data_IF_353224222049
#
_entry.id   IF_353224222049
#
_cell.length_a   1.000
_cell.length_b   1.000
_cell.length_c   1.000
_cell.angle_alpha   90.00
_cell.angle_beta   90.00
_cell.angle_gamma   90.00
#
_symmetry.space_group_name_H-M   'P 1'
#
loop_
_entity.id
_entity.type
_entity.pdbx_description
1 polymer ?
#
# COMPACT_ATOMS: atom_id res chain seq x y z
N UNK A 1 -17.11 5.97 36.68
CA UNK A 1 -16.06 6.42 35.73
C UNK A 1 -15.60 5.53 34.58
N UNK A 2 -16.29 5.89 33.49
CA UNK A 2 -15.61 5.25 31.87
C UNK A 2 -14.32 6.76 31.32
N UNK A 3 -14.01 6.51 30.61
CA UNK A 3 -13.38 4.92 29.84
C UNK A 3 -11.78 4.78 29.38
N UNK A 4 -11.28 3.42 28.91
CA UNK A 4 -10.66 3.37 27.22
C UNK A 4 -10.66 2.11 26.54
N UNK A 5 -11.17 2.01 25.54
CA UNK A 5 -10.84 1.11 24.78
C UNK A 5 -9.38 1.33 23.99
N UNK A 6 -9.01 0.01 23.28
CA UNK A 6 -8.86 -0.33 21.94
C UNK A 6 -8.32 -1.31 21.56
N UNK A 7 -9.00 -2.09 20.77
CA UNK A 7 -7.98 -3.15 19.96
C UNK A 7 -8.00 -2.75 18.33
N UNK A 8 -6.35 -3.67 18.40
CA UNK A 8 -5.74 -3.50 16.94
C UNK A 8 -6.54 -3.88 15.63
N UNK A 9 -6.18 -3.72 14.35
CA UNK A 9 -6.53 -3.97 13.40
C UNK A 9 -7.26 -5.36 13.14
N UNK A 10 -8.08 -5.71 11.85
CA UNK A 10 -7.70 -5.08 10.50
C UNK A 10 -8.58 -6.20 9.96
N UNK A 11 -9.11 -4.98 8.08
CA UNK A 11 -9.16 -6.11 6.88
C UNK A 11 -10.43 -6.98 7.05
N UNK A 12 -11.64 -6.35 5.64
CA UNK A 12 -11.85 -6.55 4.47
C UNK A 12 -12.61 -6.14 4.09
N UNK A 13 -12.68 -6.30 2.66
CA UNK A 13 -14.04 -6.08 1.56
C UNK A 13 -14.07 -4.89 1.34
N UNK A 14 -13.66 -4.24 -0.12
CA UNK A 14 -14.19 -4.63 -1.49
C UNK A 14 -15.01 -3.82 -2.08
N UNK A 15 -14.75 -2.30 -2.02
CA UNK A 15 -15.44 -1.70 -3.04
C UNK A 15 -15.49 -2.14 -4.22
N UNK A 16 -16.76 -2.29 -5.34
CA UNK A 16 -16.72 -2.56 -6.56
C UNK A 16 -17.52 -1.16 -6.64
N UNK A 17 -17.60 -0.25 -7.94
CA UNK A 17 -18.81 0.32 -8.66
C UNK A 17 -19.58 1.42 -8.40
N UNK A 18 -19.23 2.82 -9.11
CA UNK A 18 -19.24 2.87 -10.27
C UNK A 18 -19.57 4.57 -10.83
N UNK A 19 -18.95 5.01 -11.30
CA UNK A 19 -18.85 5.40 -13.42
C UNK A 19 -18.74 7.03 -13.28
N UNK A 20 -18.68 6.64 -14.91
CA UNK A 20 -17.83 7.85 -15.47
C UNK A 20 -18.57 9.06 -15.58
N UNK A 21 -17.64 10.77 -15.97
CA UNK A 21 -18.08 11.39 -17.26
C UNK A 21 -16.69 12.80 -17.15
N UNK A 22 -16.22 12.45 -18.20
CA UNK A 22 -15.33 12.55 -19.54
C UNK A 22 -14.66 13.55 -20.23
N UNK A 23 -14.21 13.14 -21.16
CA UNK A 23 -13.10 13.75 -22.42
C UNK A 23 -11.90 13.43 -21.82
N UNK A 24 -11.54 12.66 -22.99
CA UNK A 24 -10.97 12.15 -24.44
C UNK A 24 -10.00 13.75 -24.69
N UNK A 25 -8.73 12.97 -24.09
CA UNK A 25 -7.63 13.40 -25.24
C UNK A 25 -6.79 12.13 -25.62
N UNK A 26 -6.16 12.15 -26.43
CA UNK A 26 -5.73 10.87 -27.82
C UNK A 26 -4.18 10.42 -27.09
N UNK A 27 -3.99 9.28 -27.84
CA UNK A 27 -2.63 8.33 -28.11
C UNK A 27 -1.63 7.35 -26.88
N UNK A 28 -1.80 6.56 -27.61
CA UNK A 28 -1.06 5.41 -26.43
C UNK A 28 -1.93 4.06 -27.07
N UNK A 29 -1.80 3.45 -27.91
CA UNK A 29 -1.85 1.78 -27.73
C UNK A 29 -0.58 1.53 -27.58
N UNK A 30 -0.64 -0.15 -26.94
CA UNK A 30 0.48 -0.83 -26.45
C UNK A 30 0.80 -1.03 -25.26
N UNK A 31 1.00 -1.55 -25.00
CA UNK A 31 1.24 -1.90 -23.29
C UNK A 31 0.31 -2.30 -22.26
N UNK A 32 -0.63 -3.03 -22.65
CA UNK A 32 -1.55 -3.37 -21.13
C UNK A 32 -1.60 -5.11 -21.14
N UNK A 33 -1.57 -5.76 -22.28
CA UNK A 33 -1.53 -7.19 -21.97
C UNK A 33 -0.81 -7.83 -21.90
N UNK A 34 0.62 -7.68 -21.23
CA UNK A 34 1.62 -8.44 -20.78
C UNK A 34 1.52 -8.56 -19.02
N UNK A 35 0.75 -8.03 -18.46
CA UNK A 35 0.39 -8.29 -17.02
C UNK A 35 0.12 -8.68 -16.58
N UNK A 36 -1.39 -9.73 -16.78
CA UNK A 36 -2.45 -10.23 -16.53
C UNK A 36 -2.55 -11.68 -17.03
N UNK A 37 -0.88 -11.89 -17.65
CA UNK A 37 -0.84 -13.72 -17.77
C UNK A 37 -0.20 -14.20 -16.92
N UNK A 38 -0.03 -14.34 -15.82
CA UNK A 38 0.70 -14.75 -14.58
C UNK A 38 0.39 -14.95 -13.48
N UNK A 39 -0.68 -14.82 -13.07
CA UNK A 39 -1.53 -15.43 -11.75
C UNK A 39 -3.03 -15.81 -12.27
N UNK A 40 -3.00 -17.10 -12.62
CA UNK A 40 -3.77 -18.70 -12.31
C UNK A 40 -3.48 -19.85 -12.99
N UNK A 41 -2.52 -20.02 -13.12
CA UNK A 41 -2.78 -21.68 -13.12
C UNK A 41 -4.01 -22.11 -12.70
N UNK A 42 -4.66 -23.18 -13.17
CA UNK A 42 -5.03 -24.79 -12.53
C UNK A 42 -6.38 -24.61 -12.47
N UNK A 43 -7.06 -25.21 -13.02
CA UNK A 43 -8.48 -25.79 -13.47
C UNK A 43 -9.71 -24.95 -13.88
N UNK A 44 -10.37 -25.70 -14.72
CA UNK A 44 -11.16 -25.73 -15.37
C UNK A 44 -12.14 -26.05 -16.89
N UNK A 45 -11.87 -27.25 -17.48
CA UNK A 45 -12.34 -27.28 -18.79
C UNK A 45 -13.74 -27.34 -18.93
N UNK A 46 -14.52 -26.30 -18.38
CA UNK A 46 -16.03 -26.33 -18.79
C UNK A 46 -17.22 -25.37 -19.66
N UNK A 47 -16.48 -23.89 -19.23
CA UNK A 47 -16.59 -23.07 -20.06
C UNK A 47 -16.41 -22.54 -21.22
N UNK A 48 -15.40 -23.34 -22.11
CA UNK A 48 -15.27 -22.88 -23.59
C UNK A 48 -16.37 -23.11 -24.46
N UNK A 49 -17.51 -24.50 -24.32
CA UNK A 49 -18.12 -25.13 -25.39
C UNK A 49 -19.32 -23.83 -25.35
N UNK A 50 -19.78 -23.47 -23.93
CA UNK A 50 -20.51 -22.48 -24.15
C UNK A 50 -20.50 -20.96 -24.66
N UNK A 51 -19.19 -20.67 -24.69
CA UNK A 51 -18.85 -19.19 -25.02
C UNK A 51 -19.02 -19.01 -26.59
N UNK A 52 -18.44 -20.23 -27.37
CA UNK A 52 -18.71 -20.66 -29.13
C UNK A 52 -19.82 -20.86 -29.50
N UNK A 53 -20.76 -21.61 -28.71
CA UNK A 53 -22.36 -21.96 -29.02
C UNK A 53 -23.17 -20.84 -29.09
N UNK A 54 -22.78 -19.71 -28.00
CA UNK A 54 -23.37 -18.33 -27.93
C UNK A 54 -23.24 -17.39 -29.11
N UNK A 55 -21.73 -17.54 -29.64
CA UNK A 55 -21.39 -16.84 -30.57
C UNK A 55 -22.27 -17.26 -31.89
N UNK A 56 -22.19 -18.42 -32.82
CA UNK A 56 -22.75 -18.96 -33.24
C UNK A 56 -24.06 -18.47 -33.55
N UNK A 57 -24.73 -18.22 -32.31
CA UNK A 57 -26.46 -18.00 -32.57
C UNK A 57 -26.84 -16.54 -32.40
N UNK A 58 -26.02 -15.64 -32.36
CA UNK A 58 -26.03 -14.17 -32.94
C UNK A 58 -26.05 -13.62 -34.39
N UNK A 59 -25.75 -14.44 -34.96
CA UNK A 59 -25.46 -14.19 -36.58
C UNK A 59 -26.48 -15.30 -37.45
N UNK A 60 -28.06 -15.26 -37.24
CA UNK A 60 -29.16 -15.73 -38.12
C UNK A 60 -30.16 -14.34 -38.45
N UNK A 61 -30.16 -14.04 -39.82
CA UNK A 61 -30.89 -12.88 -40.27
C UNK A 61 -32.33 -13.56 -39.86
N UNK A 62 -33.07 -12.06 -39.48
CA UNK A 62 -34.58 -12.23 -38.92
C UNK A 62 -35.12 -12.30 -40.32
N UNK A 63 -35.93 -13.32 -40.67
CA UNK A 63 -37.04 -14.04 -41.13
C UNK A 63 -38.34 -13.21 -40.83
N UNK A 64 -39.03 -12.40 -41.60
CA UNK A 64 -40.08 -11.76 -41.61
C UNK A 64 -41.09 -12.70 -41.31
N UNK A 65 -41.94 -12.81 -40.66
CA UNK A 65 -43.54 -13.35 -40.74
C UNK A 65 -44.38 -12.36 -39.60
N UNK A 66 -44.84 -11.97 -40.58
CA UNK A 66 -46.42 -10.78 -40.61
C UNK A 66 -47.37 -12.06 -39.98
N UNK A 67 -48.08 -12.05 -38.37
CA UNK A 67 -49.42 -11.92 -38.27
C UNK A 67 -49.41 -11.34 -37.16
N UNK A 68 -50.20 -10.09 -37.04
CA UNK A 68 -51.02 -9.81 -36.07
C UNK A 68 -52.16 -10.64 -35.69
N UNK A 69 -52.18 -11.52 -35.12
CA UNK A 69 -53.40 -12.44 -33.93
C UNK A 69 -53.98 -11.82 -33.05
N UNK A 70 -54.82 -10.91 -33.33
CA UNK A 70 -55.62 -10.24 -31.93
C UNK A 70 -56.02 -11.35 -30.78
N UNK A 71 -55.14 -10.68 -29.64
CA UNK A 71 -55.60 -12.27 -28.81
C UNK A 71 -57.37 -11.96 -28.23
N UNK A 72 -57.65 -13.23 -27.95
CA UNK A 72 -59.22 -13.60 -27.30
C UNK A 72 -59.56 -12.72 -26.13
N UNK A 73 -60.25 -11.69 -26.39
CA UNK A 73 -61.06 -10.60 -25.35
C UNK A 73 -61.62 -11.35 -23.67
N UNK A 74 -61.91 -12.71 -24.33
CA UNK A 74 -62.12 -13.33 -23.28
C UNK A 74 -60.81 -14.07 -22.27
N UNK A 75 -59.99 -13.67 -22.87
CA UNK A 75 -58.82 -14.35 -22.09
C UNK A 75 -57.65 -13.66 -21.99
N UNK A 76 -58.18 -12.58 -22.42
CA UNK A 76 -57.59 -10.79 -21.61
C UNK A 76 -59.01 -10.31 -20.51
N UNK A 77 -59.61 -10.56 -20.22
CA UNK A 77 -60.70 -10.26 -19.05
C UNK A 77 -60.64 -11.15 -18.58
N UNK A 78 -59.93 -12.23 -18.09
CA UNK A 78 -59.81 -13.64 -17.17
C UNK A 78 -58.55 -13.26 -16.85
N UNK A 79 -57.79 -12.88 -17.53
CA UNK A 79 -56.85 -12.39 -16.61
C UNK A 79 -56.74 -10.84 -15.64
N UNK A 80 -57.20 -9.82 -16.60
CA UNK A 80 -57.73 -8.86 -15.54
C UNK A 80 -58.23 -8.93 -14.23
N UNK A 81 -59.62 -9.89 -14.21
CA UNK A 81 -60.34 -10.53 -13.23
C UNK A 81 -59.21 -11.27 -12.16
N UNK A 82 -58.50 -12.00 -12.39
CA UNK A 82 -57.56 -12.74 -11.76
C UNK A 82 -56.47 -11.51 -11.12
N UNK A 83 -56.17 -10.48 -11.56
CA UNK A 83 -54.95 -9.16 -11.68
C UNK A 83 -55.73 -8.64 -10.31
N UNK A 84 -56.77 -8.36 -10.14
CA UNK A 84 -58.03 -7.51 -9.59
C UNK A 84 -58.59 -8.22 -8.35
N UNK A 85 -58.98 -9.63 -8.61
CA UNK A 85 -58.98 -10.53 -6.83
C UNK A 85 -58.03 -10.56 -6.51
N UNK A 86 -56.23 -10.54 -6.66
CA UNK A 86 -55.20 -10.55 -6.43
C UNK A 86 -55.18 -9.32 -6.26
N UNK A 87 -56.13 -8.69 -5.02
CA UNK A 87 -56.12 -7.09 -4.95
C UNK A 87 -54.89 -7.01 -3.87
N UNK A 88 -54.07 -5.53 -4.09
CA UNK A 88 -53.15 -5.67 -3.75
C UNK A 88 -52.79 -5.94 -2.41
N UNK A 89 -52.11 -7.30 -1.95
CA UNK A 89 -52.16 -7.09 -0.25
C UNK A 89 -51.40 -6.38 -0.10
N UNK A 90 -51.86 -5.47 1.35
CA UNK A 90 -51.32 -4.79 2.08
C UNK A 90 -49.90 -5.50 2.27
N UNK A 91 -48.88 -4.70 1.74
CA UNK A 91 -47.27 -5.45 1.48
C UNK A 91 -46.95 -4.81 2.99
N UNK A 92 -46.91 -5.37 4.15
CA UNK A 92 -47.14 -5.13 5.44
C UNK A 92 -45.48 -4.91 5.66
N UNK A 93 -45.78 -3.18 5.50
CA UNK A 93 -44.04 -2.67 5.54
C UNK A 93 -43.39 -3.00 6.20
N UNK A 94 -42.31 -4.13 5.72
CA UNK A 94 -41.01 -4.58 6.88
C UNK A 94 -40.16 -3.89 7.37
N UNK A 95 -40.39 -3.39 8.64
CA UNK A 95 -39.92 -2.38 9.41
C UNK A 95 -38.84 -3.35 9.96
N UNK A 96 -37.94 -2.52 9.76
CA UNK A 96 -36.18 -2.40 10.53
C UNK A 96 -36.13 -2.67 12.05
N UNK A 97 -36.25 -4.11 12.38
CA UNK A 97 -36.79 -3.87 13.71
C UNK A 97 -35.28 -3.62 14.50
N UNK A 98 -35.28 -2.80 15.69
CA UNK A 98 -34.07 -2.63 16.21
C UNK A 98 -34.24 -3.18 17.74
N UNK A 99 -33.38 -4.04 18.11
CA UNK A 99 -33.42 -4.62 19.40
C UNK A 99 -33.07 -4.33 20.46
N UNK A 100 -32.11 -3.06 20.15
CA UNK A 100 -31.78 -2.25 21.51
C UNK A 100 -32.37 -1.12 21.31
N UNK A 101 -32.90 -0.69 22.92
CA UNK A 101 -33.57 0.88 22.93
C UNK A 101 -32.62 1.71 22.92
N UNK A 102 -31.11 1.69 22.19
CA UNK A 102 -30.19 2.43 22.30
C UNK A 102 -29.77 2.84 20.98
N UNK A 103 -29.79 4.34 19.95
CA UNK A 103 -29.56 4.54 18.74
C UNK A 103 -27.91 4.29 18.67
N UNK A 104 -26.93 3.50 18.18
CA UNK A 104 -26.22 3.66 17.82
C UNK A 104 -25.67 4.00 16.10
N UNK A 105 -24.95 5.23 15.73
CA UNK A 105 -24.61 6.19 14.57
C UNK A 105 -23.62 4.59 13.65
N UNK A 106 -24.54 4.46 12.80
CA UNK A 106 -24.05 3.61 12.06
C UNK A 106 -22.58 3.77 11.60
N UNK A 107 -21.78 2.87 11.22
CA UNK A 107 -20.21 3.00 10.61
C UNK A 107 -20.31 3.90 9.36
N UNK A 108 -20.22 4.58 8.84
CA UNK A 108 -19.87 5.70 7.42
C UNK A 108 -18.73 5.30 7.09
N UNK A 109 -18.98 5.12 5.72
CA UNK A 109 -17.16 5.21 4.76
C UNK A 109 -16.71 6.54 5.85
N UNK A 110 -15.38 6.52 5.53
CA UNK A 110 -14.53 7.15 5.67
C UNK A 110 -13.50 7.74 4.44
N UNK A 111 -13.19 8.60 3.73
CA UNK A 111 -12.77 8.70 2.10
C UNK A 111 -11.57 8.89 3.35
N UNK A 112 -10.25 8.64 2.04
CA UNK A 112 -8.96 8.89 2.88
C UNK A 112 -8.99 10.86 2.20
N UNK A 113 -7.75 11.28 2.77
CA UNK A 113 -7.50 12.63 2.41
C UNK A 113 -6.85 13.04 0.93
N UNK A 114 -7.57 13.31 -0.03
CA UNK A 114 -7.17 13.62 -1.25
C UNK A 114 -7.41 15.08 -1.46
N UNK A 115 -5.94 15.74 -0.90
CA UNK A 115 -6.29 17.47 -1.15
C UNK A 115 -5.74 18.11 -2.44
N UNK A 116 -7.22 19.06 -2.85
CA UNK A 116 -7.19 19.33 -4.13
C UNK A 116 -5.25 20.37 -4.65
N UNK A 117 -4.77 20.54 -3.78
CA UNK A 117 -3.51 21.40 -3.65
C UNK A 117 -2.36 20.63 -2.63
N UNK A 118 -1.13 20.88 -2.82
CA UNK A 118 -0.41 20.61 -1.61
C UNK A 118 -0.44 21.72 -0.49
N UNK A 119 -0.06 21.29 0.39
CA UNK A 119 0.46 22.30 1.31
C UNK A 119 1.50 22.91 1.16
N UNK A 120 2.48 22.86 0.89
CA UNK A 120 3.50 23.28 0.92
C UNK A 120 4.38 22.76 -0.69
N UNK A 121 5.06 24.10 -1.19
CA UNK A 121 5.17 23.73 -2.86
C UNK A 121 6.36 23.05 -2.88
N UNK A 122 7.22 23.09 -2.32
CA UNK A 122 8.08 22.39 -2.26
C UNK A 122 8.59 20.79 -1.09
N UNK A 123 8.83 19.91 -0.96
CA UNK A 123 9.47 18.92 0.62
C UNK A 123 10.69 19.78 0.74
N UNK A 124 11.22 19.72 2.40
CA UNK A 124 12.11 20.00 2.74
C UNK A 124 13.45 19.23 2.45
N UNK A 125 14.42 19.42 2.58
CA UNK A 125 15.91 19.07 2.33
C UNK A 125 16.14 17.99 3.59
N UNK A 126 16.57 17.38 3.59
CA UNK A 126 17.41 16.03 4.61
C UNK A 126 18.56 17.16 5.10
N UNK A 127 18.60 17.58 5.99
CA UNK A 127 19.36 18.41 7.12
C UNK A 127 20.26 17.42 7.70
N UNK A 128 20.04 16.26 7.76
CA UNK A 128 20.93 15.12 8.13
C UNK A 128 22.07 13.86 7.59
N UNK A 129 22.53 14.57 6.20
CA UNK A 129 23.57 13.93 5.58
C UNK A 129 24.49 13.30 6.51
N UNK A 130 25.60 12.29 5.16
CA UNK A 130 26.43 11.19 5.33
C UNK A 130 27.05 12.18 6.42
N UNK A 131 27.65 13.55 5.93
CA UNK A 131 28.98 14.24 6.08
C UNK A 131 28.57 15.15 7.70
N UNK A 132 27.08 15.26 7.85
CA UNK A 132 26.83 16.15 9.83
C UNK A 132 26.79 14.99 10.15
N UNK A 133 26.59 13.60 9.72
CA UNK A 133 26.03 12.21 10.39
C UNK A 133 27.93 11.97 11.59
N UNK A 134 29.13 11.88 10.50
CA UNK A 134 30.19 11.19 10.58
C UNK A 134 31.04 12.80 10.90
N UNK A 135 31.30 13.41 12.06
CA UNK A 135 32.11 14.87 11.97
C UNK A 135 33.70 14.61 12.01
N UNK A 136 34.10 13.88 12.75
CA UNK A 136 35.71 13.57 12.09
C UNK A 136 35.93 11.90 13.03
N UNK A 137 36.95 11.56 13.12
CA UNK A 137 37.42 9.88 13.68
C UNK A 137 37.93 10.83 14.87
N UNK A 138 38.49 9.84 15.85
CA UNK A 138 39.21 10.18 17.14
C UNK A 138 40.32 9.75 16.83
N UNK A 139 40.92 10.37 17.06
CA UNK A 139 42.36 10.42 17.39
C UNK A 139 43.40 10.36 18.93
N UNK A 140 42.70 9.52 20.13
CA UNK A 140 43.45 9.54 21.19
C UNK A 140 43.73 8.56 21.31
N UNK A 141 44.47 8.50 22.00
CA UNK A 141 45.48 7.00 22.59
C UNK A 141 44.76 5.49 22.67
N UNK A 142 43.45 5.87 23.46
CA UNK A 142 42.23 4.40 23.86
C UNK A 142 41.57 4.19 22.29
N UNK A 143 41.52 5.26 21.86
CA UNK A 143 41.03 5.18 20.41
C UNK A 143 42.21 4.34 19.42
N UNK A 144 43.60 4.89 19.14
CA UNK A 144 44.17 3.90 18.61
C UNK A 144 44.48 2.65 18.66
N UNK A 145 44.13 2.46 20.18
CA UNK A 145 44.53 1.12 20.97
C UNK A 145 43.45 -0.07 20.37
N UNK A 146 41.77 0.95 19.98
CA UNK A 146 40.69 0.00 19.46
C UNK A 146 40.93 0.00 18.01
N UNK A 147 41.58 0.14 16.97
CA UNK A 147 42.07 0.22 15.63
C UNK A 147 42.77 -1.08 15.75
N UNK A 148 43.89 -0.88 16.50
CA UNK A 148 44.50 -1.97 17.08
C UNK A 148 43.99 -3.55 17.02
N UNK A 149 43.75 -3.78 18.42
CA UNK A 149 43.06 -4.65 18.85
C UNK A 149 41.80 -5.58 18.49
N UNK A 150 41.09 -4.40 17.98
CA UNK A 150 39.43 -4.82 18.08
C UNK A 150 38.97 -4.71 16.74
N UNK A 151 39.58 -4.10 15.69
CA UNK A 151 39.60 -3.67 14.24
C UNK A 151 38.13 -2.80 14.07
N UNK A 152 38.06 -1.59 15.01
CA UNK A 152 37.27 -0.86 15.63
C UNK A 152 37.51 0.76 15.27
N UNK A 153 36.84 1.12 14.18
CA UNK A 153 37.10 3.20 14.34
C UNK A 153 36.23 3.25 15.08
N UNK A 154 36.84 4.72 15.62
CA UNK A 154 35.98 5.40 16.29
C UNK A 154 35.97 7.04 15.88
N UNK A 155 34.66 6.99 16.04
CA UNK A 155 33.60 8.52 15.29
C UNK A 155 33.43 9.33 16.45
N UNK A 156 33.63 10.94 16.03
CA UNK A 156 32.67 11.87 16.81
C UNK A 156 31.29 11.85 15.68
N UNK A 157 30.45 12.24 16.33
CA UNK A 157 28.63 11.67 15.45
C UNK A 157 28.31 12.70 16.40
N UNK A 158 27.22 13.54 15.01
CA UNK A 158 26.20 13.81 15.75
C UNK A 158 25.30 13.29 17.10
N UNK A 159 24.73 13.96 17.84
CA UNK A 159 23.69 13.38 18.94
C UNK A 159 22.47 12.93 18.27
N UNK A 160 21.83 13.42 17.18
CA UNK A 160 20.67 12.81 17.04
C UNK A 160 20.69 11.81 15.88
N UNK A 161 22.10 11.17 15.34
CA UNK A 161 22.43 10.26 14.41
C UNK A 161 22.04 9.01 15.33
N UNK A 162 21.16 8.16 14.67
CA UNK A 162 21.01 6.76 15.53
C UNK A 162 22.08 5.61 14.97
N UNK A 163 22.09 4.44 15.20
CA UNK A 163 22.89 3.77 14.92
C UNK A 163 23.26 3.07 13.20
N UNK A 164 21.68 3.05 12.86
CA UNK A 164 21.57 2.60 11.76
C UNK A 164 21.78 3.63 10.54
N UNK A 165 21.78 4.96 11.08
CA UNK A 165 22.39 6.07 10.05
C UNK A 165 23.87 5.96 10.21
N UNK A 166 24.55 5.99 10.98
CA UNK A 166 25.66 5.78 11.28
C UNK A 166 26.38 4.80 10.36
N UNK A 167 25.53 3.49 10.66
CA UNK A 167 26.35 2.57 9.46
C UNK A 167 26.26 2.49 8.62
N UNK A 168 25.11 3.33 7.72
CA UNK A 168 24.73 3.80 6.16
C UNK A 168 25.54 4.99 5.81
N UNK A 169 26.22 5.75 6.88
CA UNK A 169 27.08 6.92 6.53
C UNK A 169 28.57 5.96 6.37
N UNK A 170 29.01 5.61 7.32
CA UNK A 170 30.61 5.03 6.91
C UNK A 170 30.63 4.17 5.81
N UNK A 171 29.50 3.17 5.09
CA UNK A 171 29.39 2.38 4.33
C UNK A 171 29.29 3.37 3.43
N UNK A 172 29.00 4.24 2.90
CA UNK A 172 28.86 5.46 1.88
C UNK A 172 29.94 6.15 1.46
N UNK A 173 30.83 6.85 2.45
CA UNK A 173 31.51 7.54 2.75
C UNK A 173 33.40 6.71 2.56
N UNK A 174 33.46 5.60 3.20
CA UNK A 174 34.47 4.98 3.05
C UNK A 174 34.17 3.43 2.27
N UNK A 175 33.57 3.05 1.94
CA UNK A 175 33.06 1.55 1.16
C UNK A 175 33.20 0.72 2.06
N UNK A 176 32.87 0.68 3.09
CA UNK A 176 33.21 -0.20 4.71
C UNK A 176 32.07 -1.09 5.22
N UNK A 177 32.04 -2.32 5.25
CA UNK A 177 31.01 -3.28 5.87
C UNK A 177 31.47 -3.02 7.31
N UNK A 178 30.29 -3.22 8.20
CA UNK A 178 30.08 -2.94 9.44
C UNK A 178 29.57 -4.03 10.24
N UNK A 179 30.24 -4.72 11.20
CA UNK A 179 29.34 -5.74 11.93
C UNK A 179 28.32 -5.30 12.77
N UNK A 180 29.43 -4.19 14.01
CA UNK A 180 28.31 -3.67 14.86
C UNK A 180 28.67 -2.13 15.19
N UNK A 181 27.52 -1.04 15.88
CA UNK A 181 27.86 0.00 16.10
C UNK A 181 27.43 0.09 17.72
N UNK A 182 28.84 0.63 18.03
CA UNK A 182 28.43 1.19 19.72
C UNK A 182 28.63 2.70 20.29
N UNK A 183 27.48 3.08 20.59
CA UNK A 183 27.61 4.80 21.04
C UNK A 183 27.30 5.10 21.99
N UNK A 184 28.21 5.85 22.41
CA UNK A 184 27.92 7.05 24.02
C UNK A 184 27.46 7.91 23.72
N UNK A 185 27.31 9.09 24.89
CA UNK A 185 27.22 10.86 24.50
C UNK A 185 27.97 10.57 25.81
N UNK A 186 29.36 11.74 25.08
CA UNK A 186 30.09 12.35 26.20
C UNK A 186 29.96 13.15 27.42
N UNK A 187 30.38 13.88 28.31
CA UNK A 187 29.87 14.93 29.06
C UNK A 187 29.98 16.17 28.29
N UNK A 188 31.19 16.30 27.46
CA UNK A 188 31.00 17.29 26.29
C UNK A 188 29.96 17.53 25.53
N UNK A 189 29.07 16.68 25.43
CA UNK A 189 27.94 16.61 24.72
C UNK A 189 27.81 16.27 23.38
N UNK A 190 28.79 15.78 22.89
CA UNK A 190 29.30 14.94 21.60
C UNK A 190 28.92 13.56 21.67
N UNK A 191 28.35 12.93 20.46
CA UNK A 191 27.75 11.12 20.40
C UNK A 191 30.16 10.89 20.36
N UNK A 192 30.02 9.74 20.86
CA UNK A 192 31.17 8.77 20.53
C UNK A 192 30.88 7.53 20.05
N UNK A 193 30.96 6.83 18.63
CA UNK A 193 30.12 6.10 17.96
C UNK A 193 31.88 5.29 17.89
N UNK A 194 31.99 3.79 18.40
CA UNK A 194 32.46 3.01 18.37
C UNK A 194 31.88 1.74 16.72
N UNK A 195 32.78 1.86 15.91
CA UNK A 195 32.11 1.04 14.82
C UNK A 195 32.87 -0.20 14.41
N UNK A 196 32.83 -1.47 14.64
CA UNK A 196 33.57 -2.18 14.42
C UNK A 196 33.37 -3.14 12.99
N UNK A 197 34.46 -3.17 11.98
CA UNK A 197 34.04 -3.49 10.93
C UNK A 197 33.95 -5.14 10.40
N UNK A 198 33.63 -5.57 9.47
CA UNK A 198 33.56 -6.74 9.07
C UNK A 198 35.24 -7.45 9.22
N UNK A 199 35.47 -8.48 9.40
CA UNK A 199 36.67 -9.18 9.27
C UNK A 199 37.32 -9.23 7.76
N UNK A 200 36.80 -8.94 6.93
CA UNK A 200 37.22 -8.77 5.64
C UNK A 200 37.80 -7.37 5.07
N UNK A 201 37.79 -6.06 5.91
CA UNK A 201 38.33 -5.03 6.13
C UNK A 201 39.15 -4.78 7.42
N UNK A 202 40.17 -4.33 6.90
CA UNK A 202 41.62 -4.04 8.12
C UNK A 202 40.71 -2.31 8.28
N UNK A 203 40.63 -2.25 9.89
CA UNK A 203 40.76 -0.72 10.20
C UNK A 203 41.91 -0.08 9.81
N UNK A 204 43.12 -0.73 10.02
CA UNK A 204 44.41 -0.19 9.89
C UNK A 204 44.39 0.40 8.84
N UNK A 205 44.03 0.11 7.64
CA UNK A 205 44.54 0.53 6.08
C UNK A 205 43.33 1.45 5.92
N UNK A 206 41.67 1.29 6.75
CA UNK A 206 41.09 2.14 6.24
C UNK A 206 41.76 3.35 7.16
N UNK A 207 42.13 3.45 8.31
CA UNK A 207 42.84 4.51 8.85
C UNK A 207 43.62 5.43 8.04
N UNK A 208 44.85 4.65 7.62
CA UNK A 208 45.48 5.15 6.47
C UNK A 208 44.78 5.85 5.22
N UNK A 209 44.00 5.52 4.79
CA UNK A 209 43.19 6.03 3.83
C UNK A 209 42.48 7.68 4.18
N UNK A 210 42.25 7.68 5.36
CA UNK A 210 41.47 8.74 6.07
C UNK A 210 42.74 10.03 6.44
N UNK A 211 43.47 9.30 6.72
CA UNK A 211 44.80 10.06 7.31
C UNK A 211 44.98 10.33 8.77
N UNK A 212 44.98 9.29 9.36
CA UNK A 212 44.37 9.13 11.26
C UNK A 212 45.78 8.70 11.66
N UNK A 213 46.62 7.99 10.98
CA UNK A 213 47.75 7.29 11.49
C UNK A 213 48.51 7.54 10.46
#
# INVERSE_FOLDING_TARGET
MQPHARAYDDQARRTQLWGWNGAVEACGVEEGLARVLKTLGDSGCLERVQVIEAIISAMSPAKVDNSKKKADPKAQAVKAAKAVKSGVTFKKKAKKIRTKVTFHRPRTLKKDRNPKYPRISAPPRNKLDQYQILKHPLTTESAMKKIEDNNTLVFIVDIRADKKKIKDAVKKMYDIQTKKVNTLIRPDGTKKAYVRLTPDYDALDVANKIGII
#
